data_IF_277450763856
#
_entry.id   IF_277450763856
#
_cell.length_a   1.000
_cell.length_b   1.000
_cell.length_c   1.000
_cell.angle_alpha   90.00
_cell.angle_beta   90.00
_cell.angle_gamma   90.00
#
_symmetry.space_group_name_H-M   'P 1'
#
loop_
_entity.id
_entity.type
_entity.pdbx_description
1 polymer ?
#
# COMPACT_ATOMS: atom_id res chain seq x y z
N UNK A 1 -2.87 -4.86 -27.52
CA UNK A 1 -3.10 -4.59 -26.35
C UNK A 1 -3.36 -3.28 -26.00
N UNK A 2 -4.72 -3.01 -25.91
CA UNK A 2 -5.06 -1.72 -25.15
C UNK A 2 -5.73 -1.57 -23.77
N UNK A 3 -4.92 -0.47 -23.29
CA UNK A 3 -4.89 -0.21 -21.82
C UNK A 3 -5.83 0.65 -21.33
N UNK A 4 -6.90 0.77 -20.55
CA UNK A 4 -7.53 1.90 -19.82
C UNK A 4 -6.47 1.95 -18.33
N UNK A 5 -6.33 3.31 -18.12
CA UNK A 5 -5.55 3.47 -16.67
C UNK A 5 -6.88 4.28 -15.95
N UNK A 6 -7.54 3.70 -15.09
CA UNK A 6 -8.02 4.85 -13.97
C UNK A 6 -6.95 5.54 -13.59
N UNK A 7 -7.12 6.65 -13.23
CA UNK A 7 -6.77 8.09 -12.51
C UNK A 7 -7.39 9.09 -12.19
N UNK A 8 -7.22 9.79 -10.67
CA UNK A 8 -7.89 10.80 -10.77
C UNK A 8 -8.58 10.45 -9.04
N UNK A 9 -10.07 10.55 -9.66
CA UNK A 9 -10.83 10.16 -8.61
C UNK A 9 -11.02 11.43 -7.80
N UNK A 10 -11.62 10.88 -6.36
CA UNK A 10 -11.99 11.93 -5.18
C UNK A 10 -11.47 11.99 -4.13
N UNK A 11 -10.71 11.10 -3.83
CA UNK A 11 -9.94 11.21 -2.77
C UNK A 11 -8.62 12.58 -2.91
N UNK A 12 -8.48 12.74 -1.58
CA UNK A 12 -7.27 13.95 -1.23
C UNK A 12 -5.85 13.28 -2.13
N UNK A 13 -5.67 12.45 -2.27
CA UNK A 13 -4.61 11.66 -3.54
C UNK A 13 -4.71 11.74 -4.66
N UNK A 14 -6.06 12.18 -5.14
CA UNK A 14 -6.44 12.87 -6.71
C UNK A 14 -5.11 13.12 -7.64
N UNK A 15 -4.39 13.97 -7.42
CA UNK A 15 -3.13 14.85 -8.18
C UNK A 15 -2.04 13.22 -8.05
N UNK A 16 -1.82 12.64 -7.23
CA UNK A 16 -0.93 11.77 -6.92
C UNK A 16 -1.36 10.84 -7.87
N UNK A 17 -2.77 10.46 -8.20
CA UNK A 17 -3.23 9.64 -8.70
C UNK A 17 -3.05 9.64 -10.51
N UNK A 18 -3.12 11.00 -11.04
CA UNK A 18 -3.46 11.70 -12.37
C UNK A 18 -1.84 11.46 -12.41
N UNK A 19 -0.86 11.94 -11.59
CA UNK A 19 0.36 12.34 -12.11
C UNK A 19 1.39 10.65 -12.49
N UNK A 20 0.40 9.65 -11.87
CA UNK A 20 0.93 7.97 -11.69
C UNK A 20 0.16 7.63 -12.96
N UNK A 21 -0.64 7.89 -13.37
CA UNK A 21 -1.71 7.64 -14.65
C UNK A 21 -0.90 7.92 -15.99
N UNK A 22 -0.35 9.51 -16.01
CA UNK A 22 0.12 9.62 -16.82
C UNK A 22 1.72 9.27 -17.34
N UNK A 23 2.40 8.82 -16.10
CA UNK A 23 3.85 8.54 -15.94
C UNK A 23 3.68 6.87 -16.49
N UNK A 24 2.10 6.36 -16.20
CA UNK A 24 1.94 4.73 -16.92
C UNK A 24 1.95 5.12 -17.85
N UNK A 25 0.81 5.79 -18.76
CA UNK A 25 0.97 5.89 -19.96
C UNK A 25 2.02 6.58 -21.03
N UNK A 26 2.92 7.48 -20.50
CA UNK A 26 3.90 7.80 -20.89
C UNK A 26 4.94 6.46 -21.35
N UNK A 27 5.06 5.69 -20.15
CA UNK A 27 6.35 4.70 -20.51
C UNK A 27 5.67 3.50 -21.17
N UNK A 28 4.78 2.99 -21.23
CA UNK A 28 3.30 2.33 -21.66
C UNK A 28 3.59 2.93 -23.67
N UNK A 29 3.94 3.48 -23.56
CA UNK A 29 3.73 4.62 -25.38
C UNK A 29 5.45 4.18 -26.06
N UNK A 30 6.27 4.65 -25.25
CA UNK A 30 7.91 3.76 -25.52
C UNK A 30 8.14 2.46 -25.81
N UNK A 31 7.14 1.66 -25.70
CA UNK A 31 6.93 0.61 -25.50
C UNK A 31 6.10 -0.02 -26.59
N UNK A 32 5.42 1.16 -27.24
CA UNK A 32 4.44 0.51 -28.52
C UNK A 32 2.89 0.41 -27.74
N UNK A 33 2.69 -0.01 -26.83
CA UNK A 33 1.28 -0.17 -26.44
C UNK A 33 0.45 1.10 -25.87
N UNK A 34 -1.03 1.15 -26.68
CA UNK A 34 -1.98 2.04 -26.61
C UNK A 34 -2.67 1.94 -25.40
N UNK A 35 -2.59 3.17 -24.52
CA UNK A 35 -3.71 3.80 -23.31
C UNK A 35 -4.22 4.50 -23.33
N UNK A 36 -5.32 4.43 -23.03
CA UNK A 36 -6.16 5.75 -22.72
C UNK A 36 -6.12 5.94 -20.91
N UNK A 37 -6.10 7.06 -20.62
CA UNK A 37 -6.30 7.68 -19.48
C UNK A 37 -8.09 8.07 -18.76
N UNK A 38 -8.18 7.79 -18.06
CA UNK A 38 -9.95 7.39 -17.57
C UNK A 38 -9.90 7.85 -16.28
N UNK A 39 -10.82 9.34 -16.05
CA UNK A 39 -11.40 9.23 -14.28
C UNK A 39 -12.56 8.52 -13.82
N UNK A 40 -12.64 8.54 -13.26
CA UNK A 40 -14.24 7.48 -12.75
C UNK A 40 -14.84 8.81 -12.72
N UNK A 41 -16.03 8.18 -13.56
CA UNK A 41 -17.27 8.91 -13.94
C UNK A 41 -18.51 8.61 -14.46
N UNK A 42 -19.75 9.13 -14.50
CA UNK A 42 -20.81 8.53 -14.32
C UNK A 42 -21.04 7.61 -15.92
N UNK A 43 -20.15 8.07 -16.96
CA UNK A 43 -20.02 6.91 -18.01
C UNK A 43 -18.97 5.82 -17.93
N UNK A 44 -17.99 5.89 -16.91
CA UNK A 44 -17.09 4.56 -16.92
C UNK A 44 -17.37 3.32 -17.17
N UNK A 45 -18.31 2.75 -16.35
CA UNK A 45 -19.46 1.78 -17.07
C UNK A 45 -19.60 1.41 -18.12
N UNK A 46 -20.61 2.22 -18.43
CA UNK A 46 -20.98 1.72 -20.00
C UNK A 46 -19.75 1.75 -20.96
N UNK A 47 -19.13 2.61 -20.70
CA UNK A 47 -17.62 2.48 -21.51
C UNK A 47 -16.79 1.47 -21.57
N UNK A 48 -16.85 1.05 -20.66
CA UNK A 48 -15.46 0.10 -20.13
C UNK A 48 -16.70 -1.33 -20.93
N UNK A 49 -17.98 -1.64 -20.83
CA UNK A 49 -18.84 -2.77 -20.97
C UNK A 49 -19.03 -2.26 -22.86
N UNK A 50 -18.99 -1.45 -23.51
CA UNK A 50 -18.81 -0.94 -24.74
C UNK A 50 -17.25 -1.54 -25.78
N UNK A 51 -16.54 -0.70 -24.87
CA UNK A 51 -15.44 -0.87 -25.42
C UNK A 51 -14.61 -2.20 -25.17
N UNK A 52 -14.53 -2.95 -24.44
CA UNK A 52 -13.92 -3.94 -23.75
C UNK A 52 -12.65 -3.73 -24.03
N UNK A 53 -11.62 -3.17 -23.08
CA UNK A 53 -10.30 -3.31 -22.99
C UNK A 53 -9.67 -4.42 -22.51
N UNK A 54 -8.17 -5.06 -22.99
CA UNK A 54 -8.02 -5.95 -22.74
C UNK A 54 -7.64 -5.70 -20.84
N UNK A 55 -7.39 -4.58 -20.77
CA UNK A 55 -6.78 -4.46 -19.60
C UNK A 55 -7.38 -3.09 -18.73
N UNK A 56 -7.56 -3.06 -17.14
CA UNK A 56 -7.53 -2.15 -16.82
C UNK A 56 -6.26 -1.72 -15.76
N UNK A 57 -5.89 -0.83 -15.70
CA UNK A 57 -4.78 -0.60 -14.98
C UNK A 57 -5.04 0.53 -14.02
N UNK A 58 -5.61 0.24 -12.55
CA UNK A 58 -6.79 1.33 -11.82
C UNK A 58 -5.03 2.06 -10.96
N UNK A 59 -4.58 3.16 -11.10
CA UNK A 59 -3.35 3.62 -10.03
C UNK A 59 -4.35 5.12 -9.63
N UNK A 60 -5.78 4.54 -9.13
CA UNK A 60 -6.65 5.32 -8.21
C UNK A 60 -5.74 5.05 -6.84
N UNK A 61 -5.57 6.60 -5.94
CA UNK A 61 -5.36 5.63 -4.76
C UNK A 61 -6.83 6.40 -3.49
N UNK A 62 -6.22 5.98 -2.46
CA UNK A 62 -7.51 5.97 -1.37
C UNK A 62 -8.49 5.39 -1.73
N UNK A 63 -9.50 5.69 -0.83
CA UNK A 63 -11.11 5.37 -1.05
C UNK A 63 -11.34 5.30 -2.20
N UNK A 64 -12.00 4.13 -2.78
CA UNK A 64 -12.63 3.70 -4.12
C UNK A 64 -11.93 3.35 -4.80
N UNK A 65 -10.50 3.25 -4.67
CA UNK A 65 -9.05 3.00 -5.43
C UNK A 65 -8.77 1.51 -4.49
N UNK A 66 -8.60 1.88 -3.59
CA UNK A 66 -7.87 0.59 -2.92
C UNK A 66 -8.54 -0.49 -1.88
N UNK A 67 -10.05 0.20 -1.79
CA UNK A 67 -11.05 -0.35 -1.04
C UNK A 67 -11.32 -1.66 -1.29
N UNK A 68 -11.13 -1.83 -2.85
CA UNK A 68 -12.12 -3.14 -3.01
C UNK A 68 -13.06 -3.15 -4.00
N UNK A 69 -13.62 -1.61 -4.12
CA UNK A 69 -15.00 -1.35 -5.13
C UNK A 69 -14.94 -1.34 -6.33
N UNK A 70 -13.69 -0.72 -6.94
CA UNK A 70 -13.59 -0.79 -8.11
C UNK A 70 -13.63 -1.68 -8.94
N UNK A 71 -12.33 -2.67 -8.04
CA UNK A 71 -11.77 -4.11 -8.70
C UNK A 71 -13.47 -4.87 -8.77
N UNK A 72 -13.98 -4.60 -7.76
CA UNK A 72 -15.35 -5.52 -7.80
C UNK A 72 -16.43 -5.35 -9.08
N UNK A 73 -16.39 -4.16 -9.56
CA UNK A 73 -16.92 -3.59 -10.83
C UNK A 73 -16.10 -3.99 -11.69
N UNK A 74 -15.32 -4.53 -11.79
CA UNK A 74 -14.33 -4.51 -12.88
C UNK A 74 -14.65 -6.22 -13.01
N UNK A 75 -14.09 -7.12 -12.03
CA UNK A 75 -14.70 -8.33 -11.90
C UNK A 75 -16.21 -8.83 -12.53
N UNK A 76 -16.97 -7.60 -12.54
CA UNK A 76 -18.63 -8.23 -12.68
C UNK A 76 -18.40 -7.85 -14.26
N UNK A 77 -17.78 -6.80 -14.93
CA UNK A 77 -18.00 -6.44 -16.32
C UNK A 77 -17.20 -7.53 -16.73
N UNK A 78 -16.21 -8.54 -15.74
CA UNK A 78 -15.36 -9.36 -16.39
C UNK A 78 -13.97 -8.77 -17.21
N UNK A 79 -13.63 -8.15 -16.82
CA UNK A 79 -12.74 -7.28 -17.51
C UNK A 79 -11.39 -7.16 -16.70
N UNK A 80 -9.97 -7.78 -17.24
CA UNK A 80 -8.96 -8.17 -16.65
C UNK A 80 -8.10 -6.84 -16.16
N UNK A 81 -7.80 -7.03 -14.86
CA UNK A 81 -7.31 -5.50 -14.08
C UNK A 81 -5.75 -6.38 -13.72
N UNK A 82 -5.05 -4.90 -13.21
CA UNK A 82 -3.62 -5.12 -12.51
C UNK A 82 -3.85 -5.24 -11.07
N UNK A 83 -3.20 -5.94 -9.86
CA UNK A 83 -3.39 -5.75 -8.92
C UNK A 83 -4.32 -6.96 -7.86
N UNK A 84 -4.62 -6.93 -7.03
CA UNK A 84 -5.58 -7.58 -6.00
C UNK A 84 -6.95 -7.78 -6.61
N UNK A 85 -7.80 -8.87 -6.06
CA UNK A 85 -8.89 -9.10 -6.56
C UNK A 85 -9.41 -7.96 -5.17
N UNK A 86 -11.15 -8.03 -5.75
CA UNK A 86 -12.03 -7.15 -4.86
C UNK A 86 -12.02 -7.74 -3.36
N UNK A 87 -11.99 -8.82 -3.11
CA UNK A 87 -11.64 -9.11 -1.54
C UNK A 87 -10.46 -8.80 -1.15
N UNK A 88 -9.61 -9.16 -1.70
CA UNK A 88 -7.96 -9.00 -1.13
C UNK A 88 -7.67 -7.61 -0.92
N UNK A 89 -8.42 -6.99 -2.10
CA UNK A 89 -7.83 -5.31 -1.84
C UNK A 89 -8.62 -4.68 -0.70
N UNK A 90 -10.38 -5.45 -0.23
CA UNK A 90 -10.57 -4.67 0.79
C UNK A 90 -10.16 -4.96 1.69
N UNK A 91 -9.59 -6.25 2.20
CA UNK A 91 -9.09 -6.95 3.61
C UNK A 91 -7.63 -6.47 3.71
N UNK A 92 -6.98 -5.96 2.37
CA UNK A 92 -5.55 -5.69 2.34
C UNK A 92 -5.92 -3.53 3.10
N UNK A 93 -6.80 -3.13 2.54
CA UNK A 93 -7.16 -1.86 2.28
C UNK A 93 -7.51 -1.50 4.19
N UNK A 94 -8.20 -2.86 4.88
CA UNK A 94 -7.95 -2.36 6.51
C UNK A 94 -6.80 -3.10 7.10
N UNK A 95 -6.01 -2.25 7.67
CA UNK A 95 -4.66 -2.92 8.33
C UNK A 95 -5.21 -3.51 9.52
N UNK A 96 -6.17 -3.70 9.91
CA UNK A 96 -6.09 -4.61 11.00
C UNK A 96 -6.77 -5.73 10.44
N UNK A 97 -7.23 -6.14 9.73
CA UNK A 97 -7.63 -7.48 8.43
C UNK A 97 -6.41 -7.64 8.20
N UNK A 98 -5.38 -7.14 7.73
CA UNK A 98 -4.23 -7.30 6.94
C UNK A 98 -3.31 -7.90 7.81
N UNK A 99 -2.99 -7.21 9.15
CA UNK A 99 -2.31 -7.37 10.02
C UNK A 99 -3.19 -9.21 10.73
N UNK A 100 -3.71 -9.25 10.85
CA UNK A 100 -4.43 -10.07 11.39
C UNK A 100 -4.19 -11.71 10.46
N UNK A 101 -4.37 -11.50 9.12
CA UNK A 101 -4.01 -11.93 8.02
C UNK A 101 -2.55 -12.46 8.05
N UNK A 102 -1.72 -12.03 8.50
CA UNK A 102 -0.26 -11.96 8.52
C UNK A 102 0.06 -12.73 9.63
N UNK A 103 -0.18 -12.18 10.78
CA UNK A 103 -0.22 -13.24 11.88
C UNK A 103 -0.43 -14.57 12.27
N UNK A 104 -1.65 -15.05 11.23
CA UNK A 104 -1.99 -16.05 11.42
C UNK A 104 -1.51 -17.28 10.33
N UNK A 105 -0.62 -16.50 9.37
CA UNK A 105 0.32 -17.30 8.69
C UNK A 105 1.87 -17.39 9.33
N UNK A 106 2.24 -16.82 10.37
CA UNK A 106 2.84 -17.22 11.30
C UNK A 106 3.79 -15.78 11.25
N UNK A 107 3.54 -14.81 10.00
CA UNK A 107 4.75 -13.56 10.18
C UNK A 107 4.60 -12.63 10.86
N UNK A 108 5.82 -11.53 11.16
CA UNK A 108 5.52 -11.22 12.59
C UNK A 108 5.03 -9.90 12.05
N UNK A 109 4.34 -9.41 12.85
CA UNK A 109 3.65 -7.96 12.92
C UNK A 109 3.74 -7.36 14.29
N UNK A 110 3.65 -6.33 14.51
CA UNK A 110 3.33 -5.44 15.96
C UNK A 110 1.98 -5.95 16.47
N UNK A 111 1.88 -6.13 17.45
CA UNK A 111 1.18 -6.25 18.65
C UNK A 111 0.17 -4.77 18.45
N UNK A 112 -1.48 -5.34 18.22
CA UNK A 112 -2.05 -4.48 18.09
C UNK A 112 -3.09 -4.42 18.57
N UNK A 113 -4.34 -3.36 19.10
CA UNK A 113 -5.64 -2.97 19.12
C UNK A 113 -6.52 -2.21 18.16
N UNK A 114 -7.61 -2.72 17.71
CA UNK A 114 -8.19 -1.46 17.09
C UNK A 114 -9.68 -1.23 17.96
N UNK A 115 -10.22 -0.17 17.73
CA UNK A 115 -11.16 0.36 18.65
C UNK A 115 -12.11 1.48 17.59
N UNK A 116 -13.36 1.12 17.47
CA UNK A 116 -14.24 2.08 17.02
C UNK A 116 -14.53 2.93 17.83
N UNK A 117 -14.46 3.91 17.16
CA UNK A 117 -14.81 5.63 17.55
C UNK A 117 -15.49 5.57 18.93
N UNK A 118 -17.08 4.71 17.93
CA UNK A 118 -18.41 4.96 18.80
C UNK A 118 -18.02 4.28 20.32
N UNK A 119 -17.30 2.96 20.35
CA UNK A 119 -16.74 2.40 21.59
C UNK A 119 -15.88 3.30 22.52
N UNK A 120 -15.10 4.15 21.90
CA UNK A 120 -13.99 4.76 22.99
C UNK A 120 -15.38 5.90 23.34
N UNK A 121 -16.22 6.66 22.59
CA UNK A 121 -16.76 7.61 23.37
C UNK A 121 -18.04 7.07 24.19
N UNK A 122 -18.04 5.77 24.11
CA UNK A 122 -19.55 5.63 25.00
C UNK A 122 -18.45 4.85 26.21
N UNK A 123 -16.91 4.29 26.45
CA UNK A 123 -16.52 3.97 27.50
C UNK A 123 -15.89 5.19 27.80
N UNK A 124 -15.02 5.14 29.33
CA UNK A 124 -14.81 5.80 30.22
C UNK A 124 -13.26 6.11 29.36
N UNK A 125 -13.26 7.08 28.68
CA UNK A 125 -11.83 7.35 27.67
C UNK A 125 -10.54 6.92 28.56
N UNK A 126 -10.28 7.35 30.04
CA UNK A 126 -9.25 7.27 30.55
C UNK A 126 -9.35 5.34 31.08
N UNK A 127 -10.10 5.34 31.34
CA UNK A 127 -9.98 3.72 31.50
C UNK A 127 -9.85 3.13 30.18
N UNK A 128 -10.15 3.23 28.82
CA UNK A 128 -9.70 2.50 28.16
C UNK A 128 -8.33 2.82 27.51
N UNK A 129 -7.85 4.06 27.77
CA UNK A 129 -6.18 4.24 27.43
C UNK A 129 -5.60 3.64 28.58
N UNK A 130 -5.84 3.45 29.72
CA UNK A 130 -5.15 3.04 30.92
C UNK A 130 -5.19 1.35 30.22
N UNK A 131 -6.21 0.61 29.75
CA UNK A 131 -6.21 -0.80 29.44
C UNK A 131 -5.41 -0.94 28.12
N UNK A 132 -5.38 -0.27 26.97
CA UNK A 132 -4.41 -0.35 25.77
C UNK A 132 -3.16 0.12 26.30
N UNK A 133 -2.86 0.91 27.18
CA UNK A 133 -1.45 1.32 27.55
C UNK A 133 -0.85 -0.02 28.38
N UNK A 134 -1.49 -0.34 29.29
CA UNK A 134 -1.12 -1.65 29.75
C UNK A 134 -0.83 -2.94 29.10
N UNK A 135 -1.62 -3.23 27.79
CA UNK A 135 -1.45 -4.37 27.19
C UNK A 135 -0.64 -4.09 26.47
N UNK A 136 -0.42 -2.96 25.28
CA UNK A 136 0.63 -2.92 24.21
C UNK A 136 1.73 -2.34 24.78
N UNK A 137 2.27 -1.57 25.88
CA UNK A 137 3.32 -0.82 26.38
C UNK A 137 3.89 0.34 25.65
N UNK A 138 4.17 1.55 26.03
CA UNK A 138 5.13 2.76 25.36
C UNK A 138 6.18 2.05 24.74
N UNK A 139 6.73 2.58 23.25
CA UNK A 139 5.75 3.72 22.72
C UNK A 139 4.75 3.25 21.65
N UNK A 140 4.03 3.77 21.46
CA UNK A 140 2.47 3.60 20.59
C UNK A 140 2.37 4.07 19.71
N UNK A 141 2.00 3.44 18.34
CA UNK A 141 1.87 4.36 16.90
C UNK A 141 0.52 4.02 16.99
N UNK A 142 -0.38 5.50 16.70
CA UNK A 142 -1.81 5.21 16.81
C UNK A 142 -2.09 6.12 14.56
N UNK A 143 -3.22 4.92 14.09
CA UNK A 143 -3.26 5.51 12.79
C UNK A 143 -4.78 4.96 12.61
N UNK A 144 -5.37 5.51 11.68
CA UNK A 144 -6.47 4.92 11.11
C UNK A 144 -6.47 3.82 10.65
N UNK A 145 -7.43 3.26 10.74
CA UNK A 145 -7.66 1.42 10.38
C UNK A 145 -7.62 1.74 8.58
N UNK A 146 -8.44 2.43 8.32
CA UNK A 146 -8.48 2.45 6.80
C UNK A 146 -7.74 3.98 6.51
N UNK A 147 -7.19 3.88 5.46
CA UNK A 147 -6.64 4.96 4.83
C UNK A 147 -5.06 5.01 4.23
N UNK A 148 -4.65 6.15 3.72
CA UNK A 148 -3.25 5.83 2.80
C UNK A 148 -2.81 7.13 3.46
N UNK A 149 -1.19 7.31 2.95
CA UNK A 149 -0.24 8.42 2.89
C UNK A 149 -0.14 8.75 4.03
N UNK A 150 -0.01 8.31 5.00
CA UNK A 150 0.63 8.20 6.87
C UNK A 150 -0.99 9.84 7.49
N UNK A 151 -1.83 9.77 6.97
CA UNK A 151 -2.85 10.65 7.15
C UNK A 151 -3.25 10.06 8.38
N UNK A 152 -3.15 10.90 9.72
CA UNK A 152 -3.57 10.68 11.30
C UNK A 152 -2.70 9.68 12.19
N UNK A 153 -1.21 9.75 11.42
CA UNK A 153 -0.32 8.59 12.32
C UNK A 153 0.43 9.55 12.81
N UNK A 154 -0.02 8.67 14.28
CA UNK A 154 1.13 9.50 14.91
C UNK A 154 1.64 8.71 16.34
N UNK A 155 2.96 8.68 16.85
CA UNK A 155 3.97 8.48 18.04
C UNK A 155 3.15 9.08 19.21
N UNK A 156 3.07 7.93 19.93
CA UNK A 156 2.54 8.12 21.76
C UNK A 156 3.71 7.69 22.63
N UNK A 157 4.20 8.48 23.38
CA UNK A 157 5.05 8.20 24.25
C UNK A 157 4.63 7.46 25.67
N UNK A 158 3.18 8.37 25.94
CA UNK A 158 2.81 8.30 27.32
C UNK A 158 1.05 8.50 27.02
N UNK A 159 0.70 7.64 28.22
CA UNK A 159 -1.19 7.68 27.73
C UNK A 159 -2.01 9.16 27.29
N UNK A 160 -1.41 10.29 28.00
CA UNK A 160 -1.80 11.82 27.73
C UNK A 160 -1.31 11.84 25.68
N UNK A 161 -0.03 11.45 25.43
CA UNK A 161 -0.37 11.19 23.88
C UNK A 161 -0.98 10.53 23.40
N UNK A 162 -1.01 8.99 23.70
CA UNK A 162 -2.43 8.10 22.97
C UNK A 162 -3.76 8.96 23.07
N UNK A 163 -4.02 9.54 24.01
CA UNK A 163 -5.27 10.25 24.01
C UNK A 163 -5.31 11.33 22.86
N UNK A 164 -4.36 11.81 22.88
CA UNK A 164 -4.65 13.42 21.46
C UNK A 164 -4.48 12.41 20.19
N UNK A 165 -3.30 11.46 19.73
CA UNK A 165 -2.94 10.60 19.04
C UNK A 165 -4.64 10.33 18.28
N UNK A 166 -5.58 9.49 19.13
CA UNK A 166 -6.38 8.78 19.00
C UNK A 166 -7.50 9.78 18.45
N UNK A 167 -7.76 10.63 18.86
CA UNK A 167 -8.58 12.31 18.48
C UNK A 167 -8.33 12.24 16.85
N UNK A 168 -6.69 12.56 17.05
CA UNK A 168 -6.42 12.98 15.22
C UNK A 168 -6.70 11.67 14.68
N UNK A 169 -6.76 10.62 14.74
CA UNK A 169 -6.76 9.68 13.71
C UNK A 169 -8.26 9.34 13.70
N UNK A 170 -8.99 9.79 14.48
CA UNK A 170 -10.69 9.51 14.52
C UNK A 170 -11.29 10.91 13.34
N UNK A 171 -10.41 11.74 12.93
CA UNK A 171 -10.76 13.04 12.13
C UNK A 171 -10.88 11.93 10.85
N UNK A 172 -9.62 10.87 10.40
CA UNK A 172 -9.79 10.08 9.22
C UNK A 172 -10.35 9.34 8.95
N UNK A 173 -11.40 8.76 10.21
CA UNK A 173 -11.94 7.01 10.18
C UNK A 173 -12.52 7.17 10.88
N UNK A 174 -13.56 6.07 11.36
CA UNK A 174 -14.58 5.83 12.48
C UNK A 174 -13.85 4.29 13.07
N UNK A 175 -12.88 4.36 12.74
CA UNK A 175 -11.80 3.41 13.97
C UNK A 175 -10.87 3.53 13.29
N UNK A 176 -9.92 3.36 14.56
CA UNK A 176 -8.24 3.37 14.54
C UNK A 176 -7.71 2.15 14.86
N UNK A 177 -6.05 1.79 14.85
CA UNK A 177 -5.40 0.65 15.09
C UNK A 177 -4.70 1.80 16.24
N UNK A 178 -4.00 1.13 16.96
CA UNK A 178 -2.86 0.93 18.12
C UNK A 178 -1.81 -0.18 18.20
N UNK A 179 -0.87 0.19 17.73
CA UNK A 179 -0.11 -0.75 17.30
C UNK A 179 1.34 -0.41 18.34
N UNK A 180 2.11 -1.84 18.79
CA UNK A 180 3.91 -1.17 19.27
C UNK A 180 4.37 -0.52 18.26
N UNK A 181 4.94 0.49 18.66
CA UNK A 181 5.98 0.89 17.74
C UNK A 181 7.40 0.44 17.89
N UNK A 182 7.75 -0.15 16.79
CA UNK A 182 9.23 -0.95 15.94
C UNK A 182 9.88 0.57 15.75
N UNK A 183 11.22 0.05 16.73
CA UNK A 183 12.57 0.73 16.11
C UNK A 183 13.31 -0.24 15.34
N UNK A 184 13.80 0.29 14.58
CA UNK A 184 14.39 0.33 12.67
C UNK A 184 14.74 1.24 11.69
N UNK A 185 14.80 0.04 10.80
CA UNK A 185 14.87 0.73 9.31
C UNK A 185 13.86 0.59 8.33
N UNK A 186 13.02 1.58 8.26
CA UNK A 186 12.00 1.52 7.54
C UNK A 186 12.39 0.86 5.98
N UNK A 187 11.24 0.12 5.25
CA UNK A 187 11.53 -0.61 3.97
C UNK A 187 10.27 -0.65 2.77
N UNK A 188 10.27 -0.13 1.97
CA UNK A 188 9.19 -0.77 0.76
C UNK A 188 9.54 -1.95 0.04
N UNK A 189 8.77 -3.02 0.15
CA UNK A 189 9.60 -4.00 -1.34
C UNK A 189 8.17 -3.67 -2.42
N UNK A 190 8.52 -3.84 -3.72
CA UNK A 190 7.74 -3.84 -4.64
C UNK A 190 7.86 -5.13 -5.26
N UNK A 191 6.47 -5.86 -5.04
CA UNK A 191 6.61 -7.02 -6.08
C UNK A 191 5.92 -7.53 -7.03
N UNK A 192 6.61 -7.80 -7.95
CA UNK A 192 5.82 -8.22 -9.63
C UNK A 192 6.00 -9.06 -10.15
N UNK A 193 4.91 -10.03 -10.95
CA UNK A 193 5.19 -11.11 -11.41
C UNK A 193 5.46 -10.21 -13.38
N UNK A 194 6.09 -11.11 -14.06
CA UNK A 194 6.03 -10.86 -15.11
C UNK A 194 6.36 -11.57 -16.27
N UNK A 195 5.23 -12.74 -15.71
CA UNK A 195 5.03 -13.74 -16.38
C UNK A 195 6.35 -15.32 -16.05
N UNK A 196 6.92 -14.83 -14.97
CA UNK A 196 8.05 -16.04 -14.69
C UNK A 196 7.88 -16.33 -12.87
N UNK A 197 6.46 -15.69 -12.65
CA UNK A 197 6.48 -15.65 -10.98
C UNK A 197 7.06 -15.00 -10.34
N UNK A 198 6.24 -14.64 -8.89
CA UNK A 198 5.91 -13.55 -8.14
C UNK A 198 7.94 -13.51 -7.94
N UNK A 199 8.04 -12.29 -7.96
CA UNK A 199 9.56 -11.50 -7.66
C UNK A 199 9.74 -10.36 -6.87
N UNK A 200 10.62 -10.55 -5.58
CA UNK A 200 10.38 -8.92 -4.95
C UNK A 200 11.54 -8.32 -5.51
N UNK A 201 11.70 -6.84 -5.64
CA UNK A 201 12.34 -5.96 -6.20
C UNK A 201 13.46 -5.92 -4.87
N UNK A 202 14.44 -4.91 -5.16
CA UNK A 202 15.32 -4.74 -4.07
C UNK A 202 14.65 -3.76 -3.33
N UNK A 203 14.74 -3.88 -2.34
CA UNK A 203 14.04 -3.05 -1.24
C UNK A 203 13.92 -1.70 -1.32
N UNK A 204 13.49 -0.49 -1.07
CA UNK A 204 14.08 0.91 -0.83
C UNK A 204 13.89 1.63 0.45
N UNK A 205 14.84 1.47 0.54
CA UNK A 205 15.16 2.17 2.01
C UNK A 205 14.14 3.87 2.41
N UNK A 206 13.43 3.95 3.79
CA UNK A 206 13.35 5.20 3.64
C UNK A 206 13.49 5.80 5.13
N UNK A 207 14.26 7.22 4.98
CA UNK A 207 14.97 7.86 5.96
C UNK A 207 14.48 9.05 6.31
N UNK A 208 13.59 9.18 7.18
CA UNK A 208 12.89 10.69 7.23
C UNK A 208 13.68 11.13 8.52
N UNK A 209 13.87 12.66 8.62
CA UNK A 209 14.96 13.30 9.22
C UNK A 209 14.47 13.77 10.56
N UNK A 210 13.11 13.33 10.82
CA UNK A 210 11.82 13.19 11.77
C UNK A 210 12.48 12.07 12.76
N UNK A 211 12.73 10.89 12.30
CA UNK A 211 12.46 9.90 12.55
C UNK A 211 11.32 8.77 12.89
N UNK A 212 10.72 9.92 11.80
CA UNK A 212 8.70 9.17 11.65
C UNK A 212 8.63 8.96 10.03
N UNK A 213 8.38 8.51 9.55
CA UNK A 213 7.77 8.41 8.35
C UNK A 213 6.33 8.90 7.99
N UNK A 214 5.53 10.32 8.78
CA UNK A 214 4.38 10.57 8.83
C UNK A 214 4.05 11.26 7.14
N UNK A 215 3.07 11.96 7.67
CA UNK A 215 2.90 13.13 6.17
C UNK A 215 3.67 14.08 5.58
N UNK A 216 3.78 14.90 6.51
CA UNK A 216 5.02 15.75 5.91
C UNK A 216 6.01 15.24 5.32
N UNK A 217 6.83 14.02 6.34
CA UNK A 217 7.88 13.52 5.18
C UNK A 217 7.94 13.04 4.05
N UNK A 218 6.46 12.45 3.81
CA UNK A 218 6.47 11.96 2.45
C UNK A 218 6.11 13.32 1.31
N UNK A 219 5.82 14.02 1.98
CA UNK A 219 5.57 15.51 0.72
C UNK A 219 6.36 16.71 0.68
N UNK A 220 7.14 16.77 2.18
CA UNK A 220 7.99 17.83 1.87
C UNK A 220 9.24 17.74 1.54
N UNK A 221 9.56 18.22 0.09
CA UNK A 221 11.13 18.06 -0.30
C UNK A 221 12.52 18.28 0.99
N UNK A 222 12.94 17.29 0.98
CA UNK A 222 14.31 17.25 1.72
C UNK A 222 13.60 16.86 3.39
N UNK A 223 13.03 16.55 3.28
CA UNK A 223 12.66 15.65 4.90
C UNK A 223 13.01 13.88 5.09
N UNK A 224 12.78 13.52 3.37
CA UNK A 224 12.91 12.31 3.41
C UNK A 224 14.03 12.19 2.62
N UNK A 225 14.89 10.81 2.75
CA UNK A 225 15.72 10.53 2.06
C UNK A 225 15.82 8.81 1.85
N UNK A 226 15.51 8.30 0.48
CA UNK A 226 15.15 7.15 -0.08
C UNK A 226 16.57 6.76 -0.81
N UNK A 227 16.95 5.64 -0.32
CA UNK A 227 18.01 4.52 -0.69
C UNK A 227 17.68 3.25 -1.46
N UNK A 228 17.77 3.12 -3.02
CA UNK A 228 17.60 2.41 -3.80
C UNK A 228 18.68 1.78 -4.47
N UNK A 229 19.21 0.19 -4.19
CA UNK A 229 18.61 -0.24 -3.25
C UNK A 229 19.19 -0.23 -1.72
N UNK A 230 18.39 -0.81 -0.78
CA UNK A 230 18.47 -0.52 0.58
C UNK A 230 20.35 -0.56 1.23
N UNK A 231 20.18 0.29 2.45
CA UNK A 231 21.48 -0.03 2.70
C UNK A 231 21.59 -1.41 3.96
N UNK A 232 21.16 -2.33 3.65
CA UNK A 232 21.52 -3.80 3.90
C UNK A 232 22.20 -4.43 3.69
N UNK A 233 22.62 -5.61 4.29
CA UNK A 233 23.60 -6.33 4.43
C UNK A 233 22.67 -7.49 3.84
N UNK A 234 23.35 -8.60 2.72
CA UNK A 234 22.60 -9.21 1.22
C UNK A 234 21.15 -10.52 2.61
N UNK A 235 22.00 -10.73 3.86
CA UNK A 235 20.95 -12.02 4.55
C UNK A 235 19.98 -11.13 5.39
N UNK A 236 20.30 -9.93 5.46
CA UNK A 236 18.70 -9.53 6.27
C UNK A 236 17.94 -8.82 5.14
N UNK A 237 18.45 -8.17 3.75
CA UNK A 237 17.72 -7.86 2.41
C UNK A 237 16.87 -9.00 1.81
N UNK A 238 17.79 -9.88 2.18
CA UNK A 238 17.28 -11.61 2.01
C UNK A 238 15.78 -11.82 2.50
N UNK A 239 16.07 -12.11 3.58
CA UNK A 239 14.94 -12.46 4.75
C UNK A 239 13.93 -11.02 4.54
N UNK A 240 13.73 -9.55 4.85
CA UNK A 240 12.75 -9.13 4.32
C UNK A 240 12.43 -9.07 2.94
N UNK A 241 13.21 -9.68 1.68
CA UNK A 241 12.30 -9.84 0.71
C UNK A 241 11.01 -11.31 0.73
N UNK A 242 12.26 -12.08 1.19
CA UNK A 242 11.13 -13.65 1.62
C UNK A 242 9.98 -13.04 2.67
N UNK A 243 10.09 -12.56 3.56
CA UNK A 243 8.86 -11.93 4.03
C UNK A 243 8.09 -11.05 3.37
N UNK A 244 8.25 -10.25 2.49
CA UNK A 244 7.73 -9.14 1.50
C UNK A 244 6.58 -10.33 0.56
N UNK A 245 7.33 -11.18 0.05
CA UNK A 245 6.83 -12.14 -0.74
C UNK A 245 6.14 -13.15 0.06
N UNK A 246 6.13 -13.69 0.51
CA UNK A 246 5.02 -14.16 1.31
C UNK A 246 4.06 -13.88 2.46
N UNK A 247 3.83 -12.42 2.73
CA UNK A 247 2.36 -11.35 2.48
C UNK A 247 2.28 -11.06 1.57
N UNK A 248 3.16 -11.09 0.48
CA UNK A 248 2.59 -10.40 -0.66
C UNK A 248 1.70 -11.79 -1.47
N UNK A 249 1.84 -12.95 -1.24
CA UNK A 249 1.19 -14.47 -1.66
C UNK A 249 -0.13 -14.33 -0.31
N UNK A 250 0.16 -14.30 1.30
CA UNK A 250 -1.15 -14.25 1.99
C UNK A 250 -2.31 -13.31 1.70
N UNK A 251 -1.76 -12.29 1.53
CA UNK A 251 -2.51 -10.90 1.17
C UNK A 251 -3.53 -11.18 -0.11
N UNK A 252 -2.80 -11.68 -1.18
CA UNK A 252 -3.16 -12.56 -2.44
C UNK A 252 -3.26 -10.78 -3.48
N UNK A 253 -2.39 -10.06 -3.06
CA UNK A 253 -1.78 -8.89 -3.65
C UNK A 253 -1.76 -9.09 -5.79
N UNK A 254 -1.85 -9.85 -5.86
CA UNK A 254 -1.79 -10.45 -7.75
C UNK A 254 -0.43 -9.93 -7.88
N UNK A 255 -0.56 -9.59 -9.63
CA UNK A 255 0.47 -9.57 -10.14
C UNK A 255 1.85 -8.78 -9.68
N UNK A 256 1.12 -7.59 -8.92
CA UNK A 256 1.72 -6.01 -8.60
C UNK A 256 1.47 -5.76 -7.47
N UNK A 257 1.84 -5.42 -6.34
CA UNK A 257 1.85 -4.73 -5.03
C UNK A 257 2.99 -4.10 -4.29
N UNK A 258 2.67 -3.73 -3.11
CA UNK A 258 3.86 -3.18 -2.52
C UNK A 258 3.55 -3.74 -1.07
N UNK A 259 4.94 -4.06 -0.66
CA UNK A 259 4.67 -4.54 1.31
C UNK A 259 5.66 -3.33 2.15
N UNK A 260 5.14 -2.45 2.61
CA UNK A 260 6.14 -1.77 3.51
C UNK A 260 6.30 -2.80 4.93
N UNK A 261 7.57 -2.51 5.60
CA UNK A 261 8.66 -3.36 6.82
C UNK A 261 9.13 -2.44 7.53
N UNK A 262 9.06 -2.69 8.72
CA UNK A 262 10.59 -2.40 9.43
C UNK A 262 11.56 -3.23 10.01
N UNK A 263 12.36 -3.22 9.54
CA UNK A 263 13.85 -4.45 10.31
C UNK A 263 14.28 -3.61 11.16
N UNK A 264 13.75 -4.33 12.34
CA UNK A 264 14.37 -3.82 13.84
C UNK A 264 16.12 -3.97 14.24
N UNK A 265 16.51 -3.35 15.24
CA UNK A 265 17.97 -3.53 15.58
C UNK A 265 18.47 -4.95 15.84
N UNK A 266 17.82 -6.28 15.95
CA UNK A 266 17.76 -7.87 16.12
C UNK A 266 17.98 -8.04 14.24
N UNK A 267 17.96 -7.16 13.46
CA UNK A 267 17.61 -7.56 11.94
C UNK A 267 16.23 -8.40 11.68
N UNK A 268 15.64 -8.38 12.23
CA UNK A 268 14.33 -8.90 12.50
C UNK A 268 12.86 -8.38 11.68
N UNK A 269 12.20 -8.76 10.31
CA UNK A 269 11.70 -8.10 9.50
C UNK A 269 9.86 -7.92 10.05
N UNK A 270 9.63 -6.91 10.55
CA UNK A 270 8.05 -6.71 10.75
C UNK A 270 6.88 -5.98 9.46
N UNK A 271 5.90 -7.05 9.54
CA UNK A 271 5.47 -5.90 8.45
C UNK A 271 4.38 -4.87 8.72
N UNK A 272 4.50 -4.11 8.78
CA UNK A 272 3.29 -2.83 8.90
C UNK A 272 2.12 -2.42 8.26
N UNK A 273 2.45 -2.65 6.49
CA UNK A 273 1.19 -2.53 5.43
C UNK A 273 1.15 -2.76 4.31
N UNK A 274 0.51 -2.89 3.24
CA UNK A 274 0.38 -3.41 2.15
C UNK A 274 -0.32 -2.40 0.88
N UNK A 275 0.22 -2.16 -0.13
CA UNK A 275 -0.56 -1.33 -0.85
C UNK A 275 -0.83 -2.20 -2.20
N UNK A 276 -2.48 -2.87 -2.54
CA UNK A 276 -2.94 -2.84 -3.75
C UNK A 276 -2.45 -1.88 -5.36
N UNK A 277 -2.33 -0.58 -5.20
CA UNK A 277 -2.07 0.17 -5.85
C UNK A 277 -1.31 1.58 -5.69
N UNK A 278 0.19 0.79 -5.64
CA UNK A 278 1.65 1.67 -5.06
C UNK A 278 1.40 2.56 -5.98
N UNK A 279 2.08 3.63 -6.25
CA UNK A 279 1.99 5.06 -6.68
C UNK A 279 3.12 4.55 -7.73
N UNK A 280 2.97 5.23 -8.78
CA UNK A 280 4.34 5.42 -9.99
C UNK A 280 4.67 6.49 -10.22
N UNK A 281 4.52 7.95 -9.28
CA UNK A 281 5.39 9.44 -9.72
C UNK A 281 6.92 9.10 -9.57
N UNK A 282 7.18 9.98 -10.33
CA UNK A 282 9.24 10.19 -9.95
C UNK A 282 9.55 9.84 -8.87
N UNK A 283 8.91 10.12 -8.00
CA UNK A 283 9.75 10.10 -6.66
C UNK A 283 8.69 8.99 -5.68
N UNK A 284 8.10 8.37 -6.59
CA UNK A 284 6.72 7.14 -5.74
C UNK A 284 8.19 5.96 -5.51
N UNK A 285 7.99 4.77 -4.31
CA UNK A 285 9.33 4.11 -4.17
C UNK A 285 9.06 2.79 -5.01
N UNK A 286 7.62 2.34 -6.08
CA UNK A 286 7.89 0.99 -6.84
C UNK A 286 9.17 1.26 -7.82
N UNK A 287 8.55 2.59 -8.25
CA UNK A 287 9.20 3.01 -9.82
C UNK A 287 11.20 2.80 -9.52
N UNK A 288 11.15 3.26 -8.27
CA UNK A 288 12.88 3.83 -7.91
C UNK A 288 12.93 1.80 -7.75
N UNK A 289 12.42 0.93 -7.08
CA UNK A 289 12.69 -0.32 -6.67
C UNK A 289 12.92 -0.81 -8.48
N UNK A 290 11.93 -0.71 -9.38
CA UNK A 290 12.24 -0.88 -11.11
C UNK A 290 14.04 -0.67 -11.39
N UNK A 291 13.98 0.69 -11.23
CA UNK A 291 15.33 1.23 -11.58
C UNK A 291 16.26 0.63 -10.42
N UNK A 292 16.40 0.70 -9.43
CA UNK A 292 17.58 -0.18 -9.06
C UNK A 292 17.93 -1.60 -9.12
N UNK A 293 16.51 -2.57 -9.33
CA UNK A 293 16.76 -3.81 -10.28
C UNK A 293 17.01 -3.76 -11.77
N UNK A 294 17.21 -2.80 -12.15
CA UNK A 294 17.67 -2.62 -13.75
C UNK A 294 16.95 -2.52 -14.95
N UNK A 295 15.13 -2.73 -14.59
CA UNK A 295 14.26 -2.23 -15.20
C UNK A 295 14.49 -1.42 -16.27
N UNK A 296 13.99 -1.58 -17.38
CA UNK A 296 12.87 -0.27 -18.21
C UNK A 296 11.58 -0.41 -17.34
N UNK A 297 11.15 0.91 -17.12
CA UNK A 297 9.83 1.07 -17.12
C UNK A 297 8.78 0.50 -17.66
N UNK A 298 8.87 0.99 -19.08
CA UNK A 298 8.29 0.69 -20.25
C UNK A 298 7.69 -1.12 -20.40
N UNK A 299 9.08 -1.59 -20.11
CA UNK A 299 8.84 -2.94 -20.47
C UNK A 299 8.21 -3.60 -19.72
N UNK A 300 8.85 -3.22 -18.20
CA UNK A 300 8.08 -4.11 -16.82
C UNK A 300 6.79 -3.56 -16.69
N UNK A 301 6.09 -2.43 -17.01
CA UNK A 301 5.03 -2.62 -17.04
C UNK A 301 4.35 -3.07 -17.95
N UNK A 302 4.89 -3.41 -19.51
CA UNK A 302 4.13 -4.12 -20.68
C UNK A 302 3.93 -5.76 -19.67
N UNK A 303 5.21 -6.31 -19.24
CA UNK A 303 5.15 -7.24 -18.73
C UNK A 303 4.49 -7.71 -17.91
N UNK A 304 3.99 -6.97 -16.44
CA UNK A 304 2.99 -7.00 -15.61
C UNK A 304 1.33 -6.64 -16.43
N UNK A 305 1.45 -5.85 -17.27
CA UNK A 305 0.06 -5.86 -17.99
C UNK A 305 -0.27 -7.55 -18.47
N UNK A 306 0.76 -7.72 -19.53
CA UNK A 306 0.75 -9.20 -20.00
C UNK A 306 0.29 -10.41 -18.84
N UNK A 307 0.80 -10.34 -17.71
CA UNK A 307 1.07 -11.33 -16.37
C UNK A 307 -0.76 -10.81 -16.23
N UNK A 308 -1.27 -10.23 -16.14
CA UNK A 308 -2.02 -9.98 -15.53
C UNK A 308 -3.78 -10.55 -16.27
N UNK A 309 -3.43 -10.45 -17.44
CA UNK A 309 -4.23 -10.66 -18.60
C UNK A 309 -4.40 -12.54 -18.14
N UNK A 310 -2.57 -12.70 -18.19
CA UNK A 310 -2.79 -14.35 -18.36
C UNK A 310 -3.21 -15.03 -16.82
N UNK A 311 -2.86 -14.33 -15.68
CA UNK A 311 -3.81 -14.46 -14.67
C UNK A 311 -5.04 -14.41 -14.09
N UNK A 312 -5.76 -13.41 -14.81
CA UNK A 312 -7.02 -13.53 -14.69
C UNK A 312 -8.38 -14.89 -15.62
N UNK A 313 -7.14 -15.07 -16.86
CA UNK A 313 -7.72 -16.02 -17.82
C UNK A 313 -7.08 -17.44 -17.09
N UNK A 314 -6.86 -17.58 -16.05
CA UNK A 314 -6.87 -18.87 -15.13
C UNK A 314 -7.72 -19.18 -14.04
N UNK A 315 -8.38 -18.10 -13.53
CA UNK A 315 -9.21 -18.08 -12.55
C UNK A 315 -10.90 -18.20 -13.19
#
# INVERSE_FOLDING_TARGET
MRIVILAGGISPERDVSLKSGRRLADHLSEVGIESEIREPDELLIDYLATTKPDLVWSVLHGAGGEDGAVQRLLEMLGVAFVGAGSRNAKNTWNKAAAKAKIAQAGLATPDWISLPKNTFKQLNAKSVLGLVSNDLNFPLITKPVEGGSAQGVSRSDDQKGLGKSMVEAYAYGEEVIIEHFIQGTELAITIIDTGEGLKALPAVEIEAESGNFGYQERYVPGETTFYAPARLNGNIAQAAADMALEAHRELGLGVFGRVDLIVDENNKPWFLEASVSPGLTETSLSPQAFVAAGYSLGEAYKAIAESAISYQSRQ
#
